data_IF_368671295935
#
_entry.id   IF_368671295935
#
_cell.length_a   1.000
_cell.length_b   1.000
_cell.length_c   1.000
_cell.angle_alpha   90.00
_cell.angle_beta   90.00
_cell.angle_gamma   90.00
#
_symmetry.space_group_name_H-M   'P 1'
#
loop_
_entity.id
_entity.type
_entity.pdbx_description
1 polymer ?
#
# COMPACT_ATOMS: atom_id res chain seq x y z
N UNK A 1 37.65 -3.54 -2.67
CA UNK A 1 36.22 -3.91 -3.08
C UNK A 1 35.31 -3.29 -2.12
N UNK A 2 34.51 -2.45 -3.11
CA UNK A 2 33.21 -1.56 -2.67
C UNK A 2 31.79 -2.35 -3.66
N UNK A 3 31.50 -3.55 -2.45
CA UNK A 3 30.23 -3.85 -2.98
C UNK A 3 29.24 -2.15 -3.34
N UNK A 4 29.74 -1.06 -4.27
CA UNK A 4 28.28 -0.83 -5.21
C UNK A 4 27.45 -0.06 -4.22
N UNK A 5 27.13 1.03 -3.90
CA UNK A 5 26.25 1.80 -3.38
C UNK A 5 25.22 2.16 -4.81
N UNK A 6 24.53 1.19 -5.22
CA UNK A 6 23.70 1.06 -6.09
C UNK A 6 22.07 1.05 -5.67
N UNK A 7 21.72 1.86 -4.69
CA UNK A 7 20.59 2.24 -4.35
C UNK A 7 20.22 3.02 -5.42
N UNK A 8 19.59 2.69 -6.36
CA UNK A 8 18.95 3.73 -7.50
C UNK A 8 17.68 3.94 -6.45
N UNK A 9 17.71 5.80 -6.74
CA UNK A 9 16.80 6.17 -5.86
C UNK A 9 15.51 5.67 -5.59
N UNK A 10 15.14 5.42 -5.17
CA UNK A 10 13.70 4.88 -4.67
C UNK A 10 12.71 6.14 -4.63
N UNK A 11 12.09 6.00 -5.76
CA UNK A 11 10.84 7.37 -6.16
C UNK A 11 9.87 7.55 -4.34
N UNK A 12 10.18 8.64 -3.63
CA UNK A 12 9.25 8.58 -2.48
C UNK A 12 7.60 8.62 -3.02
N UNK A 13 6.99 7.67 -2.72
CA UNK A 13 5.28 8.05 -3.37
C UNK A 13 4.70 8.99 -2.36
N UNK A 14 4.78 8.56 -1.12
CA UNK A 14 4.21 9.59 -0.37
C UNK A 14 4.60 8.92 1.22
N UNK A 15 4.79 9.95 2.26
CA UNK A 15 5.21 10.22 3.16
C UNK A 15 4.10 10.43 4.36
N UNK A 16 3.79 9.70 5.69
CA UNK A 16 2.95 10.12 6.95
C UNK A 16 3.50 10.15 7.26
N UNK A 17 2.79 10.40 9.07
CA UNK A 17 3.13 9.88 10.25
C UNK A 17 1.92 9.64 11.30
N UNK A 18 1.78 9.34 11.91
CA UNK A 18 0.61 7.74 12.78
C UNK A 18 1.13 7.67 14.01
N UNK A 19 0.06 7.58 14.79
CA UNK A 19 -0.27 7.43 16.48
C UNK A 19 -0.90 5.95 16.45
N UNK A 20 -0.15 4.26 16.10
CA UNK A 20 -0.76 3.35 16.48
C UNK A 20 -1.47 2.94 18.05
N UNK A 21 -2.25 2.45 18.49
CA UNK A 21 -3.25 1.87 17.24
C UNK A 21 -3.94 2.79 16.82
N UNK A 22 -4.28 3.72 18.03
CA UNK A 22 -5.42 4.94 16.84
C UNK A 22 -5.39 5.25 15.77
N UNK A 23 -4.81 5.61 14.95
CA UNK A 23 -4.50 5.79 13.38
C UNK A 23 -4.42 5.15 12.48
N UNK A 24 -4.55 3.62 12.69
CA UNK A 24 -4.71 2.45 12.15
C UNK A 24 -5.64 2.56 10.70
N UNK A 25 -6.41 3.22 11.09
CA UNK A 25 -8.01 3.78 9.71
C UNK A 25 -7.08 4.41 8.77
N UNK A 26 -6.18 5.35 9.53
CA UNK A 26 -5.72 6.62 8.14
C UNK A 26 -4.76 5.94 7.79
N UNK A 27 -3.81 4.92 7.95
CA UNK A 27 -2.75 4.44 7.87
C UNK A 27 -3.44 3.35 6.82
N UNK A 28 -4.49 2.86 6.68
CA UNK A 28 -4.75 2.40 5.88
C UNK A 28 -5.54 2.95 4.40
N UNK A 29 -6.10 4.43 4.73
CA UNK A 29 -6.35 5.20 4.15
C UNK A 29 -5.49 5.50 3.55
N UNK A 30 -4.52 5.88 3.71
CA UNK A 30 -3.45 6.68 3.08
C UNK A 30 -2.81 5.66 1.92
N UNK A 31 -2.18 4.42 2.16
CA UNK A 31 -1.80 3.02 1.56
C UNK A 31 -3.10 3.20 0.26
N UNK A 32 -4.45 3.16 0.65
CA UNK A 32 -5.25 2.97 -0.60
C UNK A 32 -5.01 4.12 -1.16
N UNK A 33 -5.34 5.37 -1.32
CA UNK A 33 -4.62 6.49 -1.41
C UNK A 33 -3.99 6.48 -2.59
N UNK A 34 -2.84 5.92 -2.51
CA UNK A 34 -1.10 6.31 -2.88
C UNK A 34 -1.03 4.86 -3.50
N UNK A 35 -1.42 3.80 -3.19
CA UNK A 35 -1.01 2.64 -3.50
C UNK A 35 -2.34 1.85 -5.07
N UNK A 36 -3.49 2.06 -4.45
CA UNK A 36 -4.56 1.60 -5.56
C UNK A 36 -4.94 2.04 -7.03
N UNK A 37 -4.23 3.05 -7.20
CA UNK A 37 -3.38 3.04 -8.29
C UNK A 37 -2.68 2.18 -9.50
N UNK A 38 -2.11 1.90 -8.30
CA UNK A 38 -0.68 1.05 -8.71
C UNK A 38 -1.31 -0.74 -8.62
N UNK A 39 -2.78 -0.73 -8.62
CA UNK A 39 -3.15 -2.45 -8.77
C UNK A 39 -3.02 -3.00 -6.73
N UNK A 40 -2.72 -2.09 -5.94
CA UNK A 40 -2.60 -2.62 -4.63
C UNK A 40 -3.48 -1.86 -3.34
N UNK A 41 -4.47 -3.12 -2.72
CA UNK A 41 -6.04 -2.28 -1.59
C UNK A 41 -5.11 -3.17 -0.74
N UNK A 42 -5.48 -2.21 0.39
CA UNK A 42 -4.88 -2.37 1.67
C UNK A 42 -6.21 -2.41 2.51
N UNK A 43 -6.30 -3.58 3.42
CA UNK A 43 -8.00 -4.16 4.00
C UNK A 43 -7.39 -4.09 5.78
N UNK A 44 -7.86 -3.63 6.81
CA UNK A 44 -7.96 -3.89 7.51
C UNK A 44 -8.92 -4.59 8.64
N UNK A 45 -9.21 -5.62 9.22
CA UNK A 45 -10.07 -6.04 9.67
C UNK A 45 -9.27 -6.38 11.30
N UNK A 46 -10.41 -5.85 12.03
CA UNK A 46 -10.34 -6.22 13.38
C UNK A 46 -10.60 -8.09 14.13
N UNK A 47 -9.98 -8.50 14.59
CA UNK A 47 -10.23 -10.23 15.37
C UNK A 47 -9.60 -10.13 16.81
N UNK A 48 -10.43 -9.94 17.68
CA UNK A 48 -10.34 -10.08 19.07
C UNK A 48 -9.36 -8.72 19.48
N UNK A 49 -8.21 -8.96 19.71
CA UNK A 49 -7.29 -7.70 20.36
C UNK A 49 -6.41 -7.56 19.50
N UNK A 50 -6.72 -8.16 18.32
CA UNK A 50 -5.19 -7.56 16.82
C UNK A 50 -5.75 -7.51 15.85
N UNK A 51 -5.53 -6.75 15.50
CA UNK A 51 -5.89 -6.19 13.77
C UNK A 51 -4.89 -6.59 12.78
N UNK A 52 -5.65 -7.51 11.79
CA UNK A 52 -4.85 -8.13 10.86
C UNK A 52 -5.60 -7.22 9.93
N UNK A 53 -4.08 -7.05 8.72
CA UNK A 53 -3.60 -6.39 7.96
C UNK A 53 -3.70 -7.28 6.38
N UNK A 54 -4.65 -6.95 5.93
CA UNK A 54 -4.61 -7.91 4.36
C UNK A 54 -4.20 -6.78 3.02
N UNK A 55 -3.59 -7.09 2.44
CA UNK A 55 -2.82 -6.68 0.92
C UNK A 55 -3.62 -8.04 0.02
N UNK A 56 -4.57 -7.18 -1.26
CA UNK A 56 -4.94 -7.30 -1.96
C UNK A 56 -4.54 -6.67 -3.88
N UNK A 57 -4.07 -7.96 -4.46
CA UNK A 57 -4.21 -6.89 -5.80
C UNK A 57 -5.22 -6.80 -6.71
N UNK A 58 -5.58 -5.55 -7.19
CA UNK A 58 -6.14 -5.35 -7.69
C UNK A 58 -6.52 -4.82 -9.03
N UNK A 59 -6.39 -6.40 -9.86
CA UNK A 59 -6.38 -6.77 -11.32
C UNK A 59 -7.39 -5.37 -11.88
N UNK A 60 -6.91 -4.20 -12.26
CA UNK A 60 -8.05 -4.02 -13.32
C UNK A 60 -7.33 -4.45 -14.44
N UNK A 61 -8.23 -5.27 -14.69
CA UNK A 61 -8.86 -6.20 -16.11
C UNK A 61 -9.39 -5.21 -16.95
N UNK A 62 -8.27 -4.25 -17.52
CA UNK A 62 -8.64 -3.46 -19.29
C UNK A 62 -9.67 -4.70 -19.69
N UNK A 63 -10.58 -4.24 -19.81
CA UNK A 63 -11.85 -5.15 -20.69
C UNK A 63 -11.25 -4.56 -22.26
N UNK A 64 -10.13 -4.88 -22.98
CA UNK A 64 -10.06 -4.23 -24.18
C UNK A 64 -11.19 -5.05 -24.97
N UNK A 65 -12.42 -4.74 -25.22
CA UNK A 65 -13.05 -4.40 -26.35
C UNK A 65 -12.51 -4.10 -27.71
N UNK A 66 -12.14 -4.93 -27.92
CA UNK A 66 -11.68 -4.52 -29.58
C UNK A 66 -12.94 -4.74 -30.37
N UNK A 67 -13.73 -3.63 -30.76
CA UNK A 67 -14.79 -3.10 -31.95
C UNK A 67 -15.16 -4.60 -32.57
#
# INVERSE_FOLDING_TARGET
MELWSKHQHLPLLASDTFELPEDVHHLITFLNKTLKCRGLIFGLQRKDNAFVFNIYEHTSQGTSNTK
#
